data_IF_724556606179
#
_entry.id   IF_724556606179
#
_cell.length_a   1.000
_cell.length_b   1.000
_cell.length_c   1.000
_cell.angle_alpha   90.00
_cell.angle_beta   90.00
_cell.angle_gamma   90.00
#
_symmetry.space_group_name_H-M   'P 1'
#
loop_
_entity.id
_entity.type
_entity.pdbx_description
1 polymer ?
#
# COMPACT_ATOMS: atom_id res chain seq x y z
N UNK A 1 12.89 -0.20 29.90
CA UNK A 1 13.12 -0.52 28.59
C UNK A 1 13.38 0.58 27.90
N UNK A 2 14.97 0.71 26.86
CA UNK A 2 15.13 1.37 26.03
C UNK A 2 14.36 1.23 24.68
N UNK A 3 13.94 2.04 23.95
CA UNK A 3 12.62 2.04 23.06
C UNK A 3 13.55 1.64 21.67
N UNK A 4 13.77 0.30 21.40
CA UNK A 4 14.34 0.09 20.29
C UNK A 4 13.41 0.85 19.05
N UNK A 5 12.47 1.26 18.89
CA UNK A 5 12.10 2.19 17.85
C UNK A 5 12.84 3.54 18.27
N UNK A 6 13.80 3.96 17.99
CA UNK A 6 14.43 5.18 17.48
C UNK A 6 14.35 5.74 16.05
N UNK A 7 14.07 7.07 15.64
CA UNK A 7 13.87 7.18 14.10
C UNK A 7 14.30 6.73 13.08
N UNK A 8 15.62 6.69 13.21
CA UNK A 8 16.64 5.36 12.52
C UNK A 8 16.30 4.16 11.96
N UNK A 9 15.73 3.73 12.94
CA UNK A 9 15.27 2.16 13.08
C UNK A 9 14.05 1.87 12.13
N UNK A 10 12.85 3.46 12.20
CA UNK A 10 12.12 3.81 11.72
C UNK A 10 12.34 4.04 10.33
N UNK A 11 12.85 4.98 9.74
CA UNK A 11 13.06 4.89 7.96
C UNK A 11 13.80 4.08 7.49
N UNK A 12 14.87 3.42 8.45
CA UNK A 12 15.00 1.60 7.86
C UNK A 12 14.42 0.73 7.39
N UNK A 13 13.37 0.54 8.63
CA UNK A 13 12.10 -0.45 8.43
C UNK A 13 11.18 0.07 6.92
N UNK A 14 10.97 1.74 6.74
CA UNK A 14 10.40 1.93 6.10
C UNK A 14 11.08 1.81 4.44
N UNK A 15 12.56 2.12 4.23
CA UNK A 15 12.98 1.82 2.99
C UNK A 15 13.06 0.66 2.78
N UNK A 16 13.29 -0.41 3.40
CA UNK A 16 13.47 -2.19 3.67
C UNK A 16 11.85 -2.59 2.78
N UNK A 17 10.68 -1.71 3.06
CA UNK A 17 9.43 -2.08 2.87
C UNK A 17 8.76 -1.75 1.53
N UNK A 18 9.42 -0.33 1.21
CA UNK A 18 9.51 0.37 0.02
C UNK A 18 10.62 -0.28 -0.94
N UNK A 19 11.39 -0.78 -0.84
CA UNK A 19 12.09 -1.52 -1.45
C UNK A 19 11.54 -2.87 -1.97
N UNK A 20 11.10 -3.63 -1.05
CA UNK A 20 10.09 -4.74 -1.50
C UNK A 20 9.14 -4.51 -2.14
N UNK A 21 8.49 -3.70 -2.26
CA UNK A 21 7.02 -3.20 -2.85
C UNK A 21 7.60 -2.40 -3.97
N UNK A 22 8.60 -2.08 -4.22
CA UNK A 22 9.22 -1.04 -5.85
C UNK A 22 8.97 -1.67 -7.12
N UNK A 23 8.55 -3.21 -6.97
CA UNK A 23 8.42 -3.97 -8.83
C UNK A 23 7.14 -4.42 -8.55
N UNK A 24 5.99 -3.62 -7.42
CA UNK A 24 4.82 -4.22 -7.54
C UNK A 24 3.63 -3.48 -7.76
N UNK A 25 3.03 -3.10 -8.59
CA UNK A 25 2.25 -2.01 -9.51
C UNK A 25 1.06 -1.76 -8.31
N UNK A 26 0.62 -0.42 -8.16
CA UNK A 26 -0.07 -0.21 -7.12
C UNK A 26 -1.33 -0.67 -6.88
N UNK A 27 -1.88 -1.14 -8.55
CA UNK A 27 -3.41 -1.70 -8.46
C UNK A 27 -3.27 -2.93 -7.76
N UNK A 28 -2.27 -3.91 -7.89
CA UNK A 28 -2.05 -4.73 -7.45
C UNK A 28 -2.29 -4.84 -5.43
N UNK A 29 -1.25 -3.78 -5.37
CA UNK A 29 -1.15 -3.81 -3.97
C UNK A 29 -2.95 -3.52 -3.37
N UNK A 30 -3.46 -2.36 -3.95
CA UNK A 30 -4.97 -2.17 -3.58
C UNK A 30 -5.77 -3.58 -4.34
N UNK A 31 -6.13 -3.93 -4.48
CA UNK A 31 -6.91 -5.44 -4.74
C UNK A 31 -6.00 -6.66 -4.05
N UNK A 32 -4.68 -6.54 -3.42
CA UNK A 32 -4.67 -6.90 -1.98
C UNK A 32 -5.38 -6.90 -1.14
N UNK A 33 -5.32 -5.42 -0.37
CA UNK A 33 -6.72 -5.19 -0.08
C UNK A 33 -7.63 -5.17 0.23
N UNK A 34 -8.20 -5.15 -1.30
CA UNK A 34 -9.60 -5.52 -1.11
C UNK A 34 -9.88 -7.35 -0.76
N UNK A 35 -9.12 -8.24 -0.96
CA UNK A 35 -8.80 -9.45 -0.47
C UNK A 35 -8.85 -9.47 1.14
N UNK A 36 -7.83 -8.57 1.70
CA UNK A 36 -7.80 -8.50 2.95
C UNK A 36 -9.10 -8.10 3.76
N UNK A 37 -9.99 -6.95 3.12
CA UNK A 37 -10.90 -6.59 4.03
C UNK A 37 -12.11 -7.68 3.57
N UNK A 38 -12.17 -8.52 2.62
CA UNK A 38 -13.09 -9.94 2.25
C UNK A 38 -12.88 -10.75 3.06
N UNK A 39 -11.75 -11.02 3.11
CA UNK A 39 -10.89 -12.62 3.96
C UNK A 39 -11.40 -11.90 5.74
N UNK A 40 -11.36 -10.58 6.30
CA UNK A 40 -11.72 -10.31 7.22
C UNK A 40 -12.97 -10.38 7.67
N UNK A 41 -13.89 -9.93 6.95
CA UNK A 41 -15.50 -10.38 6.61
C UNK A 41 -15.80 -11.59 7.12
N UNK A 42 -15.03 -12.47 5.98
CA UNK A 42 -15.24 -13.45 5.92
C UNK A 42 -15.00 -14.13 7.58
N UNK A 43 -13.95 -14.08 8.14
CA UNK A 43 -13.47 -14.44 9.60
C UNK A 43 -14.14 -13.78 10.65
N UNK A 44 -14.64 -12.78 10.23
CA UNK A 44 -15.58 -12.59 11.59
C UNK A 44 -16.95 -13.07 11.66
N UNK A 45 -17.41 -13.02 10.39
CA UNK A 45 -18.69 -14.35 9.93
C UNK A 45 -18.25 -15.32 10.42
N UNK A 46 -17.75 -16.23 10.41
CA UNK A 46 -17.22 -17.63 10.85
C UNK A 46 -16.69 -17.99 12.01
N UNK A 47 -16.42 -16.77 13.03
CA UNK A 47 -16.61 -16.84 14.50
C UNK A 47 -14.34 -16.32 14.85
N UNK A 48 -13.89 -16.55 13.87
CA UNK A 48 -12.95 -16.19 13.64
C UNK A 48 -12.33 -14.73 13.98
N UNK A 49 -13.11 -13.94 15.15
CA UNK A 49 -13.29 -12.45 15.32
C UNK A 49 -11.86 -11.78 15.60
N UNK A 50 -10.64 -12.26 16.30
CA UNK A 50 -9.44 -12.14 16.33
C UNK A 50 -8.68 -11.84 15.18
N UNK A 51 -8.82 -13.39 14.57
CA UNK A 51 -7.88 -13.29 13.06
C UNK A 51 -8.54 -12.25 12.23
N UNK A 52 -10.02 -12.29 12.17
CA UNK A 52 -10.45 -10.83 11.22
C UNK A 52 -10.46 -9.23 11.52
N UNK A 53 -10.13 -9.43 13.13
CA UNK A 53 -9.65 -7.98 13.38
C UNK A 53 -8.36 -7.77 13.03
N UNK A 54 -7.85 -8.66 13.24
CA UNK A 54 -6.02 -8.18 12.72
C UNK A 54 -5.96 -8.23 11.15
N UNK A 55 -6.55 -9.17 10.60
CA UNK A 55 -6.54 -8.91 8.97
C UNK A 55 -7.37 -7.29 8.68
N UNK A 56 -8.13 -7.14 9.16
CA UNK A 56 -8.71 -6.00 9.06
C UNK A 56 -7.94 -4.42 9.40
N UNK A 57 -7.22 -4.83 10.86
CA UNK A 57 -6.62 -3.67 10.82
C UNK A 57 -4.69 -3.34 9.88
N UNK A 58 -4.73 -4.23 9.20
CA UNK A 58 -3.39 -4.82 8.53
C UNK A 58 -4.13 -4.21 7.22
N UNK A 59 -5.27 -3.96 6.46
CA UNK A 59 -5.95 -3.30 4.99
C UNK A 59 -5.91 -2.10 4.73
N UNK A 60 -6.12 -1.42 6.50
CA UNK A 60 -5.84 0.16 5.84
C UNK A 60 -4.25 0.59 5.87
N UNK A 61 -3.35 0.57 6.44
CA UNK A 61 -1.89 0.73 5.38
C UNK A 61 -1.46 0.25 4.46
N UNK A 62 -2.41 -1.09 4.15
CA UNK A 62 -1.82 -1.64 2.95
C UNK A 62 -2.65 -0.74 1.48
N UNK A 63 -3.77 -0.53 2.54
CA UNK A 63 -4.72 0.37 1.48
C UNK A 63 -4.06 1.70 1.35
N UNK A 64 -3.27 2.64 2.53
CA UNK A 64 -2.33 3.96 2.77
C UNK A 64 -1.40 3.68 1.62
N UNK A 65 -0.72 2.85 0.96
CA UNK A 65 0.44 2.42 0.61
C UNK A 65 0.31 2.01 -0.76
N UNK A 66 -0.82 1.35 -1.10
CA UNK A 66 -1.63 0.51 -2.72
C UNK A 66 -1.68 2.65 -3.19
N UNK A 67 -2.47 3.51 -2.42
CA UNK A 67 -3.17 4.69 -2.95
C UNK A 67 -1.89 5.90 -3.37
N UNK A 68 -0.80 5.56 -2.46
CA UNK A 68 0.07 6.53 -2.65
C UNK A 68 0.94 6.24 -3.84
N UNK A 69 1.58 4.62 -3.88
CA UNK A 69 1.83 4.19 -4.97
C UNK A 69 1.03 4.43 -6.75
N UNK A 70 -0.04 4.40 -6.03
CA UNK A 70 -1.25 4.67 -7.62
C UNK A 70 -1.43 5.81 -8.04
N UNK A 71 -1.22 7.05 -7.02
CA UNK A 71 -0.94 8.41 -7.59
C UNK A 71 0.09 8.61 -8.17
N UNK A 72 1.21 7.94 -7.66
CA UNK A 72 2.87 8.31 -8.73
C UNK A 72 2.73 7.71 -9.98
N UNK A 73 1.66 6.93 -10.28
CA UNK A 73 1.40 6.49 -11.51
C UNK A 73 0.70 7.36 -12.55
N UNK A 74 -0.64 7.64 -11.36
CA UNK A 74 -1.82 8.69 -12.34
C UNK A 74 -0.66 10.20 -12.94
N UNK A 75 0.11 10.47 -12.06
CA UNK A 75 1.22 11.55 -11.81
C UNK A 75 1.79 11.67 -12.97
N UNK A 76 2.48 10.27 -13.12
CA UNK A 76 3.65 10.06 -14.43
C UNK A 76 3.03 10.09 -15.91
N UNK A 77 1.78 9.42 -16.05
CA UNK A 77 0.71 9.07 -16.85
C UNK A 77 0.49 10.66 -17.25
N UNK A 78 -0.36 11.54 -16.72
CA UNK A 78 -0.08 13.19 -17.02
C UNK A 78 0.68 13.77 -17.45
N UNK A 79 1.87 13.85 -17.02
CA UNK A 79 3.59 14.22 -17.38
C UNK A 79 3.96 13.88 -18.78
N UNK A 80 3.42 12.36 -19.08
CA UNK A 80 4.04 12.08 -20.37
C UNK A 80 2.64 12.57 -21.30
N UNK A 81 1.66 12.73 -21.10
CA UNK A 81 0.31 13.31 -21.79
C UNK A 81 1.21 14.62 -21.96
N UNK A 82 1.48 15.50 -21.24
CA UNK A 82 1.72 16.92 -21.47
C UNK A 82 2.82 17.20 -22.61
N UNK A 83 4.42 16.37 -22.03
CA UNK A 83 5.17 16.08 -22.95
C UNK A 83 4.91 15.86 -23.96
N UNK A 84 4.32 14.81 -24.18
CA UNK A 84 4.10 14.30 -26.19
C UNK A 84 3.14 15.27 -26.44
N UNK A 85 2.32 16.12 -25.84
CA UNK A 85 1.72 17.36 -26.31
C UNK A 85 2.63 18.36 -27.40
N UNK A 86 3.77 18.74 -26.26
CA UNK A 86 4.64 19.37 -26.67
C UNK A 86 5.83 19.30 -27.40
N UNK A 87 6.08 18.31 -27.64
CA UNK A 87 6.92 17.48 -29.07
C UNK A 87 6.32 17.66 -30.42
N UNK A 88 4.56 17.40 -30.05
CA UNK A 88 3.79 17.63 -31.41
C UNK A 88 3.31 19.06 -32.02
N UNK A 89 4.05 20.06 -31.56
CA UNK A 89 3.65 21.02 -32.14
C UNK A 89 5.19 22.26 -32.76
#
# INVERSE_FOLDING_TARGET
MENLINQENLEDIRELIESKIADVPGEVILFGAIGALLLSSYLNKTGHKQAGSIVGKLSIPIIGIGIAKYKDVIKSEIENYQTTTHENL
#
